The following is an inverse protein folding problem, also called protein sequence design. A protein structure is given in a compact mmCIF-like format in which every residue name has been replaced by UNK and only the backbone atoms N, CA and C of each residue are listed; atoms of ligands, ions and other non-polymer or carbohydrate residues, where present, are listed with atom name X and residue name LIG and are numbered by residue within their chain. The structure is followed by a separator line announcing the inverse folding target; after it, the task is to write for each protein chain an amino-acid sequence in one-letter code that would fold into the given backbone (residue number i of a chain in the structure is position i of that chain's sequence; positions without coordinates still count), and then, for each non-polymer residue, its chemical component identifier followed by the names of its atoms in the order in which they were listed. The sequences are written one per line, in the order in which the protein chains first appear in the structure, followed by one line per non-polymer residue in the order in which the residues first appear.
data_IF_728094211061
#
_entry.id   IF_728094211061
#
_cell.length_a   1.000
_cell.length_b   1.000
_cell.length_c   1.000
_cell.angle_alpha   90.00
_cell.angle_beta   90.00
_cell.angle_gamma   90.00
#
_symmetry.space_group_name_H-M   'P 1'
#
loop_
_entity.id
_entity.type
_entity.pdbx_description
1 polymer ?
#
# COMPACT_ATOMS: atom_id res chain seq x y z
N UNK A 1 49.11 20.97 -16.85
CA UNK A 1 48.09 20.64 -15.59
C UNK A 1 47.12 19.62 -15.69
N UNK A 2 47.30 18.52 -15.22
CA UNK A 2 46.89 17.25 -15.47
C UNK A 2 45.67 17.12 -14.38
N UNK A 3 44.42 16.81 -14.91
CA UNK A 3 43.04 16.70 -14.60
C UNK A 3 42.56 15.43 -13.95
N UNK A 4 43.17 14.62 -12.62
CA UNK A 4 42.76 13.29 -12.41
C UNK A 4 41.20 13.49 -12.34
N UNK A 5 40.91 12.40 -12.51
CA UNK A 5 39.51 11.87 -12.74
C UNK A 5 39.40 10.42 -11.16
N UNK A 6 38.55 10.95 -10.66
CA UNK A 6 38.38 9.67 -9.15
C UNK A 6 36.91 8.89 -9.70
N UNK A 7 37.22 7.82 -10.00
CA UNK A 7 36.46 6.43 -10.28
C UNK A 7 35.93 6.29 -8.85
N UNK A 8 34.80 6.76 -8.09
CA UNK A 8 34.42 6.45 -7.35
C UNK A 8 34.52 5.16 -7.55
N UNK A 9 34.78 3.82 -7.12
CA UNK A 9 34.43 2.17 -6.71
C UNK A 9 32.99 2.37 -5.75
N UNK A 10 32.75 1.95 -5.94
CA UNK A 10 31.43 1.01 -5.15
C UNK A 10 32.08 0.55 -4.35
N UNK A 11 32.22 0.23 -3.16
CA UNK A 11 32.75 -0.29 -1.86
C UNK A 11 31.42 -1.16 -1.76
N UNK A 12 31.82 -2.42 -1.79
CA UNK A 12 31.33 -3.46 -1.67
C UNK A 12 30.82 -3.70 -0.27
N UNK A 13 29.78 -3.77 -0.12
CA UNK A 13 29.03 -3.75 1.40
C UNK A 13 29.25 -5.45 2.06
N UNK A 14 30.14 -5.20 3.03
CA UNK A 14 29.83 -6.82 3.55
C UNK A 14 29.14 -8.02 3.20
N UNK A 15 29.18 -8.69 2.75
CA UNK A 15 27.91 -9.52 2.61
C UNK A 15 27.31 -9.88 3.70
N UNK A 16 26.32 -9.13 4.68
CA UNK A 16 25.63 -9.35 5.37
C UNK A 16 25.08 -11.03 5.75
N UNK A 17 25.13 -11.75 6.59
CA UNK A 17 24.92 -12.95 6.36
C UNK A 17 23.42 -13.42 5.77
N UNK A 18 23.43 -13.80 4.92
CA UNK A 18 22.18 -14.15 4.29
C UNK A 18 21.89 -15.65 4.62
N UNK A 19 21.11 -15.79 5.39
CA UNK A 19 20.68 -17.44 6.06
C UNK A 19 19.43 -18.16 4.60
N UNK A 20 19.07 -17.84 4.20
CA UNK A 20 17.72 -18.13 3.44
C UNK A 20 18.08 -18.01 1.88
N UNK A 21 17.38 -19.01 1.16
CA UNK A 21 17.24 -18.57 -0.31
C UNK A 21 15.85 -18.42 -0.71
N UNK A 22 15.63 -17.44 -1.89
CA UNK A 22 14.31 -17.34 -2.42
C UNK A 22 13.39 -18.58 -2.60
N UNK A 23 13.80 -19.24 -2.74
CA UNK A 23 13.30 -20.97 -2.87
C UNK A 23 12.88 -21.87 -1.94
N UNK A 24 13.04 -21.37 -0.68
CA UNK A 24 13.12 -21.73 0.76
C UNK A 24 11.70 -21.11 1.05
N UNK A 25 11.18 -19.84 0.31
CA UNK A 25 9.84 -19.05 0.88
C UNK A 25 8.79 -20.32 0.25
N UNK A 26 8.59 -20.91 -0.64
CA UNK A 26 7.89 -21.28 -1.41
C UNK A 26 6.77 -22.04 -0.48
N UNK A 27 4.93 -21.93 -0.90
CA UNK A 27 4.38 -22.24 -0.01
C UNK A 27 2.99 -23.23 -1.10
N UNK A 28 2.67 -24.08 -0.65
CA UNK A 28 1.66 -25.11 -1.96
C UNK A 28 0.41 -24.34 -1.57
N UNK A 29 0.04 -23.65 -0.43
CA UNK A 29 -1.39 -23.32 -0.54
C UNK A 29 -1.13 -21.69 -0.18
N UNK A 30 -0.76 -20.92 -0.64
CA UNK A 30 -0.17 -19.52 -0.63
C UNK A 30 -1.51 -18.54 -1.02
N UNK A 31 -2.51 -18.66 -1.21
CA UNK A 31 -3.72 -18.19 -1.29
C UNK A 31 -4.52 -18.16 -0.26
N UNK A 32 -5.61 -17.19 -0.38
CA UNK A 32 -6.19 -16.93 0.66
C UNK A 32 -7.67 -16.14 0.22
N UNK A 33 -9.03 -16.62 0.24
CA UNK A 33 -10.11 -15.31 0.05
C UNK A 33 -10.36 -14.38 0.83
N UNK A 34 -10.49 -13.35 -0.04
CA UNK A 34 -10.51 -11.87 0.81
C UNK A 34 -11.58 -11.83 2.21
N UNK A 35 -11.44 -11.31 2.89
CA UNK A 35 -12.61 -10.97 4.30
C UNK A 35 -13.54 -10.95 3.53
N UNK A 36 -14.84 -11.23 4.23
CA UNK A 36 -16.45 -10.54 3.65
C UNK A 36 -16.24 -9.60 4.80
N UNK A 37 -16.05 -8.53 4.06
CA UNK A 37 -15.90 -7.25 5.05
C UNK A 37 -16.68 -5.85 3.87
N UNK A 38 -17.83 -5.35 4.27
CA UNK A 38 -18.41 -4.83 3.56
C UNK A 38 -18.40 -2.91 4.43
N UNK A 39 -17.39 -2.62 3.77
CA UNK A 39 -17.08 -1.58 4.51
C UNK A 39 -17.70 -0.53 3.87
N UNK A 40 -18.75 0.43 4.69
CA UNK A 40 -19.85 1.52 4.47
C UNK A 40 -19.56 2.91 4.93
N UNK A 41 -18.10 2.69 5.49
CA UNK A 41 -17.86 3.85 5.98
C UNK A 41 -17.36 5.15 4.87
N UNK A 42 -17.72 6.30 5.11
CA UNK A 42 -17.22 7.57 3.63
C UNK A 42 -15.90 7.53 4.43
N UNK A 43 -15.32 8.53 4.19
CA UNK A 43 -14.18 9.71 3.92
C UNK A 43 -14.56 10.41 4.90
N UNK A 44 -13.89 10.69 5.71
CA UNK A 44 -14.03 11.75 7.15
C UNK A 44 -13.45 13.18 6.10
N UNK A 45 -14.33 14.01 6.10
CA UNK A 45 -14.03 15.20 5.24
C UNK A 45 -14.53 16.23 5.96
N UNK A 46 -14.57 16.12 7.27
CA UNK A 46 -15.37 17.10 8.31
C UNK A 46 -14.81 18.02 8.44
N UNK A 47 -13.41 17.97 8.26
CA UNK A 47 -12.21 19.32 8.52
C UNK A 47 -12.80 20.43 7.59
N UNK A 48 -12.90 20.01 5.90
CA UNK A 48 -12.46 20.69 4.80
C UNK A 48 -13.92 20.65 3.91
N UNK A 49 -14.85 20.40 4.54
CA UNK A 49 -16.78 19.94 3.79
C UNK A 49 -17.05 21.08 3.23
N UNK A 50 -17.13 22.37 3.90
CA UNK A 50 -17.65 23.97 3.69
C UNK A 50 -16.61 23.98 2.14
N UNK A 51 -15.48 23.84 1.92
CA UNK A 51 -14.68 24.23 0.53
C UNK A 51 -15.19 23.38 -0.05
N UNK A 52 -15.20 22.20 0.14
CA UNK A 52 -15.80 21.13 -1.02
C UNK A 52 -16.85 21.14 -0.96
N UNK A 53 -18.35 21.27 -0.42
CA UNK A 53 -19.17 21.28 -1.10
C UNK A 53 -19.06 22.30 -1.48
N UNK A 54 -18.14 23.72 -1.57
CA UNK A 54 -18.64 25.12 -2.37
C UNK A 54 -18.03 24.76 -3.47
N UNK A 55 -16.87 23.43 -4.11
CA UNK A 55 -16.19 23.37 -4.74
C UNK A 55 -17.21 22.68 -5.85
N UNK A 56 -17.78 21.50 -5.43
CA UNK A 56 -18.94 20.60 -5.92
C UNK A 56 -20.09 21.15 -6.51
N UNK A 57 -20.44 22.08 -5.86
CA UNK A 57 -21.70 22.89 -6.61
C UNK A 57 -21.58 23.63 -7.34
N UNK A 58 -19.96 24.00 -7.66
CA UNK A 58 -19.65 24.83 -9.55
C UNK A 58 -19.25 24.15 -10.05
N UNK A 59 -19.08 22.81 -9.74
CA UNK A 59 -19.04 22.13 -11.00
C UNK A 59 -20.49 21.79 -11.75
N UNK A 60 -19.89 22.12 -13.34
CA UNK A 60 -20.68 22.11 -14.73
C UNK A 60 -20.58 21.72 -15.42
N UNK A 61 -18.95 21.04 -15.77
CA UNK A 61 -18.74 20.38 -17.03
C UNK A 61 -19.02 19.16 -17.00
N UNK A 62 -18.90 18.17 -18.40
CA UNK A 62 -19.36 16.88 -18.30
C UNK A 62 -17.66 15.88 -18.27
N UNK A 63 -16.70 16.41 -18.07
CA UNK A 63 -15.25 15.90 -17.72
C UNK A 63 -15.45 15.44 -16.69
N UNK A 64 -14.54 13.93 -16.14
CA UNK A 64 -14.17 13.37 -15.13
C UNK A 64 -13.35 13.63 -14.63
N UNK A 65 -12.63 14.23 -12.97
CA UNK A 65 -10.95 14.29 -13.23
C UNK A 65 -11.22 13.16 -11.74
N UNK A 66 -10.33 12.10 -11.80
CA UNK A 66 -9.95 11.16 -10.87
C UNK A 66 -8.34 11.63 -10.66
N UNK A 67 -8.59 11.65 -9.21
CA UNK A 67 -6.91 11.55 -8.56
C UNK A 67 -6.36 10.49 -7.70
N UNK A 68 -5.47 10.24 -8.07
CA UNK A 68 -4.47 9.14 -7.48
C UNK A 68 -4.15 9.47 -6.97
N UNK A 69 -4.00 9.29 -4.91
CA UNK A 69 -3.38 10.03 -4.40
C UNK A 69 -2.42 8.64 -3.75
N UNK A 70 -1.26 8.59 -4.41
CA UNK A 70 -0.25 8.10 -4.13
C UNK A 70 0.75 8.57 -4.71
N UNK A 71 2.54 8.33 -4.29
CA UNK A 71 3.16 8.89 -4.51
C UNK A 71 4.52 7.67 -5.64
N UNK A 72 3.80 6.60 -5.68
CA UNK A 72 4.06 4.94 -6.02
C UNK A 72 3.89 5.02 -7.71
N UNK A 73 4.42 5.12 -8.89
CA UNK A 73 4.05 5.38 -10.07
C UNK A 73 3.32 3.85 -10.70
N UNK A 74 4.49 3.03 -10.26
CA UNK A 74 3.46 1.58 -10.32
C UNK A 74 1.77 1.62 -9.76
N UNK A 75 0.95 2.14 -8.43
CA UNK A 75 0.36 1.75 -8.14
C UNK A 75 -0.54 2.75 -8.65
N UNK A 76 0.04 4.06 -9.37
CA UNK A 76 -1.03 5.13 -9.80
C UNK A 76 -1.16 4.27 -11.28
N UNK A 77 -0.65 3.60 -11.85
CA UNK A 77 -0.62 2.66 -13.10
C UNK A 77 -2.05 1.73 -12.81
N UNK A 78 -1.89 1.35 -11.76
CA UNK A 78 -2.65 0.29 -11.21
C UNK A 78 -3.89 0.69 -10.76
N UNK A 79 -3.84 1.58 -10.50
CA UNK A 79 -5.16 2.51 -9.82
C UNK A 79 -5.81 3.36 -11.45
N UNK A 80 -5.33 3.67 -12.55
CA UNK A 80 -6.13 4.35 -13.78
C UNK A 80 -6.43 2.81 -14.40
N UNK A 81 -6.75 1.96 -14.45
CA UNK A 81 -7.58 0.48 -14.76
C UNK A 81 -8.66 0.69 -13.83
N UNK A 82 -9.26 1.92 -12.97
CA UNK A 82 -10.58 1.59 -12.48
C UNK A 82 -11.25 2.33 -13.54
N UNK A 83 -10.92 2.98 -14.67
CA UNK A 83 -11.94 3.66 -15.67
C UNK A 83 -11.96 2.49 -16.73
N UNK A 84 -12.80 2.23 -17.22
CA UNK A 84 -13.32 1.82 -18.48
C UNK A 84 -12.60 2.12 -19.82
N UNK A 85 -11.58 1.60 -20.42
CA UNK A 85 -11.74 1.85 -21.87
C UNK A 85 -12.97 3.08 -22.74
N UNK A 86 -12.75 3.99 -22.81
CA UNK A 86 -13.44 4.77 -23.61
C UNK A 86 -14.09 5.80 -22.42
N UNK A 87 -13.85 5.60 -21.46
CA UNK A 87 -14.85 6.92 -20.55
C UNK A 87 -13.84 7.83 -20.62
N UNK A 88 -13.87 9.22 -20.87
CA UNK A 88 -13.43 10.23 -20.68
C UNK A 88 -12.57 11.18 -19.45
N UNK A 89 -11.62 10.12 -18.96
CA UNK A 89 -11.50 10.75 -17.38
C UNK A 89 -9.94 11.47 -17.80
N UNK A 90 -9.85 12.61 -16.99
CA UNK A 90 -8.45 13.21 -16.60
C UNK A 90 -7.75 12.14 -15.14
N UNK A 91 -7.02 11.85 -15.14
CA UNK A 91 -6.32 11.43 -14.24
C UNK A 91 -5.46 12.65 -13.21
N UNK A 92 -5.24 12.67 -12.21
CA UNK A 92 -4.29 13.73 -11.73
C UNK A 92 -3.07 12.81 -10.37
N UNK A 93 -2.04 12.68 -10.47
CA UNK A 93 -1.94 12.37 -9.48
C UNK A 93 -1.58 13.21 -7.88
N UNK A 94 -1.91 12.71 -6.84
CA UNK A 94 -1.49 14.04 -6.00
C UNK A 94 -1.19 12.62 -5.10
N UNK A 95 -0.18 13.95 -4.40
CA UNK A 95 0.65 13.20 -3.30
C UNK A 95 0.53 13.21 -2.10
N UNK A 96 -0.12 11.93 -1.40
CA UNK A 96 -1.03 12.63 -0.11
C UNK A 96 -0.33 11.15 0.59
N UNK A 97 -0.17 11.38 1.91
CA UNK A 97 0.34 10.42 3.46
C UNK A 97 -1.64 9.61 3.56
N UNK A 98 -1.15 8.11 3.87
CA UNK A 98 -1.64 7.53 4.57
C UNK A 98 -1.73 7.56 6.14
N UNK A 99 -1.29 7.57 6.83
CA UNK A 99 -1.14 8.22 8.49
C UNK A 99 -1.28 7.07 8.94
N UNK A 100 -0.76 5.81 8.51
CA UNK A 100 -0.45 4.71 9.20
C UNK A 100 0.60 3.68 9.36
N UNK A 101 1.61 4.47 9.32
CA UNK A 101 2.50 3.53 9.15
C UNK A 101 3.15 3.13 7.62
N UNK A 102 3.97 2.36 7.37
CA UNK A 102 4.68 2.11 6.08
C UNK A 102 4.18 0.96 6.14
N UNK A 103 3.99 -0.05 7.25
CA UNK A 103 3.04 -1.61 6.83
C UNK A 103 1.62 -1.49 7.90
N UNK A 104 0.84 -1.03 7.32
CA UNK A 104 -0.58 -0.82 7.88
C UNK A 104 -1.10 -2.80 8.49
N UNK A 105 -1.36 -2.69 9.72
CA UNK A 105 -1.64 -4.20 9.88
C UNK A 105 -3.30 -3.99 10.17
N UNK A 106 -3.82 -5.08 9.76
CA UNK A 106 -5.51 -5.07 9.88
C UNK A 106 -6.44 -3.99 9.30
N UNK A 107 -7.04 -3.18 10.40
CA UNK A 107 -7.81 -2.11 9.68
C UNK A 107 -7.34 -1.04 9.60
N UNK A 108 -5.96 -0.54 9.98
CA UNK A 108 -5.05 0.19 9.67
C UNK A 108 -4.73 0.70 8.03
N UNK A 109 -5.02 -1.24 7.37
CA UNK A 109 -4.81 -0.81 5.83
C UNK A 109 -6.17 -0.15 4.96
N UNK A 110 -7.00 -0.36 5.43
CA UNK A 110 -8.19 0.70 5.19
C UNK A 110 -8.38 1.54 5.70
N UNK A 111 -8.00 2.21 6.56
CA UNK A 111 -7.80 3.35 7.11
C UNK A 111 -6.71 4.30 6.16
N UNK A 112 -5.57 3.63 6.33
CA UNK A 112 -4.52 4.52 5.52
C UNK A 112 -4.80 4.67 3.85
N UNK A 113 -5.94 3.97 2.89
CA UNK A 113 -6.43 4.07 1.78
C UNK A 113 -7.67 5.08 1.81
N UNK A 114 -8.37 4.90 3.27
CA UNK A 114 -9.48 6.36 3.23
C UNK A 114 -8.76 7.82 3.58
N UNK A 115 -7.63 7.85 4.51
CA UNK A 115 -6.98 9.00 4.72
C UNK A 115 -6.08 9.44 3.47
N UNK A 116 -5.93 8.83 2.55
CA UNK A 116 -5.19 9.06 1.45
C UNK A 116 -6.00 9.67 0.44
N UNK A 117 -7.66 9.27 0.72
CA UNK A 117 -8.20 9.71 -0.48
C UNK A 117 -8.80 11.43 0.49
N UNK A 118 -9.02 11.33 1.61
CA UNK A 118 -9.29 12.10 2.76
C UNK A 118 -8.17 13.62 2.18
N UNK A 119 -6.92 13.12 2.55
CA UNK A 119 -5.59 13.86 2.17
C UNK A 119 -5.83 14.91 1.12
N UNK A 120 -5.77 13.86 0.09
CA UNK A 120 -5.57 14.58 -1.32
C UNK A 120 -6.76 15.45 -1.42
N UNK A 121 -8.02 15.04 -1.26
CA UNK A 121 -9.26 15.70 -1.57
C UNK A 121 -9.14 17.61 -0.96
N UNK A 122 -8.28 17.28 0.40
CA UNK A 122 -7.65 18.80 0.98
C UNK A 122 -6.93 19.18 0.65
N UNK A 123 -5.53 18.59 0.05
CA UNK A 123 -4.40 19.22 -0.86
C UNK A 123 -5.06 19.93 -1.57
N UNK A 124 -6.71 19.26 -2.13
CA UNK A 124 -6.73 19.67 -3.95
C UNK A 124 -7.55 21.37 -3.64
N UNK A 125 -8.56 21.10 -2.37
CA UNK A 125 -9.44 22.03 -2.43
C UNK A 125 -8.70 23.11 -1.32
N UNK A 126 -7.79 23.19 -1.08
CA UNK A 126 -7.46 24.19 -0.03
C UNK A 126 -5.91 24.35 -1.17
N UNK A 127 -6.00 25.49 -0.99
CA UNK A 127 -4.68 26.48 -2.34
C UNK A 127 -3.73 25.89 -2.06
N UNK A 128 -3.27 24.78 -1.52
CA UNK A 128 -1.96 24.13 -1.53
C UNK A 128 -1.26 23.42 -2.35
N UNK A 129 -2.54 23.46 -3.64
CA UNK A 129 -2.48 22.46 -4.28
C UNK A 129 -1.37 22.26 -5.95
N UNK A 130 -0.92 21.89 -5.94
CA UNK A 130 0.40 22.40 -7.33
C UNK A 130 -0.18 22.63 -8.76
N UNK A 131 -1.53 21.96 -8.73
CA UNK A 131 -2.41 22.55 -10.04
C UNK A 131 -2.80 24.05 -10.06
N UNK A 132 -2.70 24.63 -9.04
CA UNK A 132 -3.39 26.06 -8.63
C UNK A 132 -4.77 25.41 -7.89
N UNK A 133 -5.80 26.96 -8.09
CA UNK A 133 -7.24 27.28 -7.72
C UNK A 133 -7.63 25.65 -7.81
N UNK A 134 -8.63 24.86 -7.11
CA UNK A 134 -9.01 23.86 -7.78
C UNK A 134 -10.39 24.42 -8.72
N UNK A 135 -11.01 25.51 -8.39
CA UNK A 135 -12.08 25.88 -9.17
C UNK A 135 -11.87 26.07 -10.36
N UNK A 136 -10.36 27.02 -10.75
CA UNK A 136 -10.21 27.64 -11.83
C UNK A 136 -9.69 26.37 -12.55
N UNK A 137 -9.04 25.24 -11.98
CA UNK A 137 -8.34 23.96 -12.63
C UNK A 137 -9.57 23.10 -13.39
N UNK A 138 -10.63 23.06 -12.43
CA UNK A 138 -12.44 22.41 -12.91
C UNK A 138 -12.72 23.17 -13.70
N UNK A 139 -12.59 24.52 -14.14
CA UNK A 139 -13.29 25.34 -14.67
C UNK A 139 -12.36 24.66 -16.25
N UNK A 140 -11.25 25.14 -16.16
CA UNK A 140 -10.25 24.81 -17.20
C UNK A 140 -10.36 23.53 -18.05
N UNK A 141 -10.44 22.66 -17.49
CA UNK A 141 -10.68 21.16 -17.74
C UNK A 141 -12.08 20.81 -18.06
N UNK A 142 -13.24 21.50 -17.84
CA UNK A 142 -14.34 21.35 -18.32
C UNK A 142 -14.86 19.99 -16.94
N UNK A 143 -14.42 20.13 -16.00
CA UNK A 143 -14.73 18.98 -14.73
C UNK A 143 -15.71 19.33 -14.24
N UNK A 144 -17.25 18.33 -13.91
CA UNK A 144 -18.26 17.80 -13.85
C UNK A 144 -18.62 17.10 -12.65
N UNK A 145 -17.86 15.89 -12.40
CA UNK A 145 -17.34 14.87 -11.54
C UNK A 145 -15.92 15.07 -11.00
N UNK A 146 -15.95 14.63 -9.86
CA UNK A 146 -14.37 14.13 -9.17
C UNK A 146 -14.79 12.60 -8.67
N UNK A 147 -13.60 11.87 -8.87
CA UNK A 147 -13.44 10.28 -8.29
C UNK A 147 -11.92 10.40 -7.69
N UNK A 148 -12.00 9.70 -6.79
CA UNK A 148 -10.71 10.01 -5.87
C UNK A 148 -10.16 8.27 -5.76
N UNK A 149 -9.13 7.72 -6.04
CA UNK A 149 -9.07 5.88 -6.50
C UNK A 149 -7.69 5.45 -5.62
N UNK A 150 -8.15 5.05 -4.22
CA UNK A 150 -6.64 4.93 -3.25
C UNK A 150 -6.70 3.25 -3.34
N UNK A 151 -5.24 2.62 -3.22
CA UNK A 151 -4.88 1.45 -2.82
C UNK A 151 -3.78 1.52 -1.89
N UNK A 152 -4.15 0.19 -1.30
CA UNK A 152 -3.18 -0.02 0.11
C UNK A 152 -2.84 -1.73 0.32
N UNK A 153 -1.66 -1.69 0.27
CA UNK A 153 -1.50 -2.93 0.54
C UNK A 153 -1.11 -3.24 2.28
N UNK A 154 -2.33 -4.47 3.11
CA UNK A 154 -1.71 -4.20 4.02
C UNK A 154 -1.45 -5.82 5.20
N UNK A 155 -1.29 -6.26 5.67
CA UNK A 155 -1.33 -7.62 6.56
C UNK A 155 -2.36 -7.89 7.41
N UNK A 156 -3.11 -8.65 7.82
CA UNK A 156 -4.23 -9.07 8.44
C UNK A 156 -3.53 -10.64 8.95
N UNK A 157 -3.91 -10.63 10.89
CA UNK A 157 -3.85 -11.91 11.27
C UNK A 157 -4.65 -11.38 12.57
N UNK A 158 -4.57 -12.57 13.29
CA UNK A 158 -4.98 -12.17 15.16
C UNK A 158 -3.89 -12.25 15.99
N UNK A 159 -3.67 -10.96 16.57
CA UNK A 159 -2.75 -10.43 17.55
C UNK A 159 -2.34 -12.17 18.27
N UNK A 160 -1.63 -12.69 18.54
CA UNK A 160 -0.84 -13.46 19.44
C UNK A 160 0.26 -13.17 20.32
N UNK A 161 0.82 -13.41 21.42
CA UNK A 161 1.86 -13.66 21.94
C UNK A 161 2.44 -14.91 21.69
N UNK A 162 4.09 -13.93 20.83
CA UNK A 162 5.17 -15.01 20.25
C UNK A 162 5.75 -15.45 21.62
N UNK A 163 5.74 -17.09 21.76
CA UNK A 163 6.72 -17.24 23.25
C UNK A 163 8.02 -18.13 22.46
N UNK A 164 8.40 -17.65 21.42
CA UNK A 164 9.91 -17.60 20.64
C UNK A 164 10.69 -17.01 20.99
N UNK A 165 12.01 -17.47 21.50
CA UNK A 165 13.22 -16.34 21.62
C UNK A 165 13.30 -15.95 20.27
N UNK A 166 13.44 -15.07 19.93
CA UNK A 166 13.82 -14.43 18.52
C UNK A 166 14.82 -14.37 18.75
N UNK A 167 16.01 -15.35 17.79
CA UNK A 167 17.37 -16.24 18.00
C UNK A 167 18.21 -14.62 18.37
N UNK A 168 18.91 -14.36 19.35
CA UNK A 168 19.50 -13.06 19.87
C UNK A 168 20.72 -13.37 18.50
N UNK A 169 21.10 -14.54 18.03
CA UNK A 169 22.36 -14.73 17.52
C UNK A 169 21.76 -13.90 15.79
N UNK A 170 20.40 -14.01 15.72
CA UNK A 170 19.85 -12.98 14.43
C UNK A 170 19.75 -11.57 14.51
N UNK A 171 19.83 -11.73 15.73
CA UNK A 171 19.21 -9.79 16.37
C UNK A 171 21.00 -9.21 15.85
N UNK A 172 22.50 -9.75 16.73
CA UNK A 172 23.36 -9.74 16.39
C UNK A 172 24.25 -9.38 15.42
N UNK A 173 23.51 -9.85 14.59
CA UNK A 173 24.17 -10.36 13.17
C UNK A 173 23.90 -8.91 11.89
N UNK A 174 23.26 -8.35 12.63
CA UNK A 174 22.47 -7.27 11.64
C UNK A 174 23.06 -5.94 12.46
N UNK A 175 23.83 -5.06 11.62
CA UNK A 175 24.54 -4.22 11.98
C UNK A 175 23.41 -3.32 12.58
N UNK A 176 23.27 -3.33 14.38
CA UNK A 176 22.45 -2.16 15.11
C UNK A 176 23.15 -0.94 15.09
N UNK A 177 22.77 -0.13 14.54
CA UNK A 177 22.93 1.21 15.13
C UNK A 177 22.58 1.56 16.65
N UNK A 178 23.55 1.63 17.58
CA UNK A 178 23.35 1.80 18.77
C UNK A 178 21.93 2.28 19.28
N UNK A 179 21.41 1.36 19.48
CA UNK A 179 19.86 1.73 20.42
C UNK A 179 19.32 0.88 21.72
N UNK A 180 19.51 0.95 22.79
CA UNK A 180 19.50 -0.38 23.56
C UNK A 180 17.82 -0.79 23.53
N UNK A 181 17.58 -1.94 23.48
CA UNK A 181 16.50 -2.59 23.30
C UNK A 181 16.81 -3.81 23.19
N UNK A 182 17.13 -4.57 24.13
CA UNK A 182 17.08 -6.35 24.24
C UNK A 182 15.56 -5.82 25.66
N UNK A 183 14.79 -5.79 24.51
CA UNK A 183 12.95 -5.97 25.19
C UNK A 183 13.27 -7.71 25.57
N UNK A 184 12.97 -8.40 26.46
CA UNK A 184 12.29 -9.09 27.03
C UNK A 184 11.16 -9.60 27.35
N UNK A 185 9.92 -8.68 26.66
CA UNK A 185 8.59 -9.01 27.01
C UNK A 185 8.10 -9.77 25.78
N UNK A 186 7.41 -10.28 25.71
CA UNK A 186 6.38 -11.30 24.97
C UNK A 186 6.30 -10.54 23.80
N UNK A 187 7.19 -10.64 22.42
CA UNK A 187 6.92 -10.04 21.47
C UNK A 187 5.56 -10.43 20.39
N UNK A 188 4.51 -9.68 20.09
CA UNK A 188 3.68 -10.17 19.75
C UNK A 188 3.44 -10.44 18.37
N UNK A 189 3.06 -11.04 17.59
CA UNK A 189 2.90 -11.52 16.07
C UNK A 189 1.44 -11.48 15.58
N UNK A 190 1.19 -11.74 14.29
CA UNK A 190 -0.09 -12.45 13.57
C UNK A 190 -0.14 -13.78 13.56
N UNK A 191 -1.20 -14.39 14.04
CA UNK A 191 -1.45 -15.73 13.56
C UNK A 191 -1.69 -15.92 11.97
N UNK A 192 -1.25 -17.05 11.57
CA UNK A 192 -1.41 -17.31 9.65
C UNK A 192 -1.87 -15.57 9.32
N UNK A 193 -0.86 -14.91 8.94
CA UNK A 193 -0.89 -13.52 8.72
C UNK A 193 -0.75 -13.72 6.79
N UNK A 194 -1.68 -12.97 6.55
CA UNK A 194 -2.04 -12.85 5.30
C UNK A 194 -1.62 -11.30 4.30
N UNK A 195 -0.89 -11.23 3.84
CA UNK A 195 -0.92 -9.74 2.88
C UNK A 195 -2.03 -9.79 1.73
N UNK A 196 -2.82 -8.35 1.97
CA UNK A 196 -3.68 -8.67 0.92
C UNK A 196 -3.57 -6.97 0.15
N UNK A 197 -4.34 -7.10 -0.92
CA UNK A 197 -4.54 -5.68 -1.95
C UNK A 197 -5.84 -5.09 -1.57
N UNK A 198 -6.07 -3.36 -0.95
CA UNK A 198 -7.36 -2.72 -0.94
C UNK A 198 -7.28 -2.03 -1.61
N UNK A 199 -8.66 -2.11 -2.52
CA UNK A 199 -8.95 -0.49 -3.09
C UNK A 199 -10.09 0.04 -2.56
N UNK A 200 -10.10 1.47 -3.14
CA UNK A 200 -11.16 2.30 -2.36
C UNK A 200 -11.54 2.99 -3.22
N UNK A 201 -12.62 2.98 -3.98
CA UNK A 201 -12.85 4.59 -4.85
C UNK A 201 -14.01 5.35 -4.17
N UNK A 202 -13.91 6.58 -4.56
CA UNK A 202 -14.77 7.64 -3.64
C UNK A 202 -15.48 8.40 -4.68
N UNK A 203 -16.81 8.50 -5.05
CA UNK A 203 -17.50 9.18 -5.90
C UNK A 203 -18.20 10.53 -4.79
N UNK A 204 -17.71 11.58 -5.16
CA UNK A 204 -17.83 12.99 -4.29
C UNK A 204 -18.82 13.42 -4.85
N UNK A 205 -19.51 13.21 -5.94
CA UNK A 205 -20.91 13.69 -6.61
C UNK A 205 -22.34 12.97 -5.75
N UNK A 206 -21.78 11.92 -5.64
CA UNK A 206 -22.80 10.60 -5.22
C UNK A 206 -22.49 10.47 -3.44
N UNK A 207 -21.78 11.02 -3.52
CA UNK A 207 -21.59 10.72 -1.70
C UNK A 207 -20.81 9.23 -1.26
N UNK A 208 -20.85 8.12 -2.39
CA UNK A 208 -20.47 6.80 -2.53
C UNK A 208 -18.93 6.42 -2.39
N UNK A 209 -19.05 5.36 -1.85
CA UNK A 209 -17.25 4.50 -1.50
C UNK A 209 -17.87 2.74 -1.86
N UNK A 210 -17.28 2.95 -3.09
CA UNK A 210 -16.64 1.26 -3.49
C UNK A 210 -15.17 0.69 -3.06
N UNK A 211 -15.43 -0.24 -2.06
CA UNK A 211 -14.35 -1.03 -1.91
C UNK A 211 -13.93 -2.43 -2.09
N UNK A 212 -12.92 -2.88 -2.45
CA UNK A 212 -12.97 -4.33 -2.49
C UNK A 212 -11.49 -4.74 -1.80
N UNK A 213 -11.15 -6.11 -1.55
CA UNK A 213 -10.11 -6.79 -1.46
C UNK A 213 -9.75 -7.85 -2.67
N UNK A 214 -8.33 -8.04 -2.83
CA UNK A 214 -7.81 -9.15 -3.45
C UNK A 214 -7.89 -10.65 -2.59
N UNK A 215 -7.60 -11.67 -3.21
CA UNK A 215 -7.14 -13.00 -2.55
C UNK A 215 -5.97 -12.20 -1.65
N UNK A 216 -5.81 -12.79 -0.52
CA UNK A 216 -4.58 -12.55 0.17
C UNK A 216 -3.61 -13.34 -0.39
N UNK A 217 -2.36 -13.21 0.19
CA UNK A 217 -1.21 -13.87 -0.08
C UNK A 217 -0.36 -14.19 1.58
N UNK A 218 -0.56 -15.96 1.91
CA UNK A 218 0.07 -15.99 2.79
C UNK A 218 1.81 -15.79 3.15
N UNK A 219 1.97 -15.24 4.02
CA UNK A 219 3.45 -14.59 4.53
C UNK A 219 3.95 -15.66 5.05
N UNK A 220 4.89 -16.27 4.19
CA UNK A 220 6.03 -17.74 4.71
C UNK A 220 6.79 -17.41 6.25
N UNK A 221 6.52 -18.94 6.39
CA UNK A 221 7.57 -18.99 7.81
C UNK A 221 8.87 -19.82 7.01
N UNK A 222 10.04 -19.34 7.72
CA UNK A 222 11.46 -20.34 7.25
C UNK A 222 11.75 -20.93 8.19
N UNK A 223 11.61 -22.72 8.52
CA UNK A 223 12.08 -23.60 9.07
C UNK A 223 13.84 -23.49 9.27
N UNK A 224 13.58 -23.40 10.65
CA UNK A 224 15.01 -23.31 11.13
C UNK A 224 15.45 -25.00 11.95
N UNK A 225 16.78 -25.45 12.05
CA UNK A 225 16.77 -25.86 13.69
C UNK A 225 17.16 -25.47 14.80
N UNK A 226 17.16 -24.01 14.74
CA UNK A 226 16.71 -23.26 16.15
C UNK A 226 15.57 -22.84 16.36
N UNK A 227 14.43 -23.23 15.34
CA UNK A 227 13.01 -22.29 15.32
C UNK A 227 12.57 -21.91 13.89
N UNK A 228 11.23 -21.49 13.88
CA UNK A 228 10.92 -21.21 12.55
C UNK A 228 11.00 -19.50 12.54
N UNK A 229 11.12 -19.02 11.14
CA UNK A 229 11.48 -17.86 11.10
C UNK A 229 10.34 -16.69 11.21
N UNK A 230 9.49 -16.04 11.57
CA UNK A 230 8.41 -15.20 11.88
C UNK A 230 8.75 -13.83 10.95
N UNK A 231 8.63 -13.52 9.56
CA UNK A 231 9.28 -12.29 8.92
C UNK A 231 8.14 -11.32 10.05
N UNK A 232 6.73 -11.35 10.24
CA UNK A 232 5.93 -10.01 10.70
C UNK A 232 6.49 -9.90 12.19
N UNK A 233 6.94 -10.64 12.93
CA UNK A 233 7.53 -10.81 14.37
C UNK A 233 8.37 -9.86 14.00
N UNK A 234 9.71 -10.54 13.29
CA UNK A 234 10.82 -9.33 12.97
C UNK A 234 10.42 -7.86 12.33
N UNK A 235 9.30 -7.93 11.40
CA UNK A 235 9.27 -6.50 11.05
C UNK A 235 8.67 -5.19 12.17
N UNK A 236 7.44 -6.62 12.66
CA UNK A 236 7.09 -5.67 14.38
C UNK A 236 8.21 -5.22 15.07
N UNK A 237 9.09 -6.24 15.62
CA UNK A 237 10.44 -6.10 16.37
C UNK A 237 11.12 -4.54 15.73
N UNK A 238 10.90 -4.22 14.52
CA UNK A 238 11.79 -2.46 14.14
C UNK A 238 10.42 -1.93 14.85
N UNK A 239 9.32 -1.62 15.44
CA UNK A 239 9.27 -0.82 15.96
C UNK A 239 7.53 -0.18 15.18
N UNK A 240 6.93 0.58 15.82
CA UNK A 240 5.73 1.39 15.11
C UNK A 240 6.03 2.81 15.14
N UNK A 241 5.50 2.93 14.44
CA UNK A 241 4.53 4.69 14.17
C UNK A 241 4.11 5.56 15.10
N UNK A 242 4.43 6.29 16.13
CA UNK A 242 3.74 6.58 16.97
C UNK A 242 3.38 5.97 18.08
N UNK A 243 4.34 4.82 18.62
CA UNK A 243 3.82 3.94 19.36
C UNK A 243 2.53 3.03 19.16
N UNK A 244 1.67 3.22 17.80
CA UNK A 244 0.52 2.34 17.28
C UNK A 244 0.93 1.05 16.84
N UNK A 245 0.51 -0.37 17.57
CA UNK A 245 0.56 -1.45 17.71
C UNK A 245 0.54 -1.92 15.47
N UNK A 246 -0.70 -1.10 14.84
CA UNK A 246 -0.99 -1.64 13.93
C UNK A 246 -0.48 -0.42 12.81
N UNK A 247 0.91 0.34 12.81
CA UNK A 247 1.13 1.35 11.85
C UNK A 247 2.87 1.02 12.18
N UNK A 248 3.38 -0.45 11.55
CA UNK A 248 4.34 -0.78 11.30
C UNK A 248 5.44 0.58 11.01
N UNK A 249 6.61 0.41 11.04
CA UNK A 249 7.68 1.41 10.93
C UNK A 249 8.66 0.61 9.88
N UNK A 250 8.51 -1.04 9.63
CA UNK A 250 9.34 -1.76 8.79
C UNK A 250 7.80 -2.51 8.38
N UNK A 251 8.45 -2.96 6.75
CA UNK A 251 7.52 -3.44 6.03
C UNK A 251 7.61 -5.23 6.13
N UNK A 252 7.13 -5.96 6.27
CA UNK A 252 7.73 -7.35 5.75
C UNK A 252 8.40 -7.99 4.40
N UNK A 253 8.17 -6.86 3.19
CA UNK A 253 9.33 -6.79 2.33
C UNK A 253 10.46 -6.64 2.79
N UNK A 254 10.71 -5.59 3.38
CA UNK A 254 11.76 -5.13 4.38
C UNK A 254 12.51 -6.22 5.00
N UNK A 255 11.78 -6.76 5.59
CA UNK A 255 11.94 -8.19 6.89
C UNK A 255 12.62 -9.40 5.68
N UNK A 256 12.07 -9.39 4.71
CA UNK A 256 12.03 -10.78 3.26
C UNK A 256 13.65 -10.19 3.10
N UNK A 257 13.84 -9.01 2.70
CA UNK A 257 15.02 -8.57 1.95
C UNK A 257 16.04 -8.50 3.04
N UNK A 258 16.26 -8.41 4.37
CA UNK A 258 17.06 -8.82 5.10
C UNK A 258 17.76 -10.10 5.62
N UNK A 259 16.61 -11.12 5.27
CA UNK A 259 17.31 -12.35 5.89
C UNK A 259 17.14 -13.07 4.59
N UNK A 260 17.09 -12.87 3.23
CA UNK A 260 16.68 -13.68 1.87
C UNK A 260 17.27 -13.11 0.95
N UNK A 261 18.40 -14.55 0.59
CA UNK A 261 19.20 -14.42 -0.89
C UNK A 261 18.04 -14.38 -2.01
N UNK A 262 18.17 -13.42 -2.86
CA UNK A 262 17.32 -13.68 -4.18
C UNK A 262 17.81 -14.75 -5.22
N UNK A 263 17.07 -15.37 -5.91
CA UNK A 263 17.76 -16.46 -6.87
C UNK A 263 18.75 -15.53 -7.63
N UNK A 264 20.11 -16.50 -7.84
CA UNK A 264 21.14 -16.30 -8.47
C UNK A 264 20.35 -15.38 -10.16
N UNK A 265 20.80 -13.93 -10.90
CA UNK A 265 20.59 -13.41 -11.35
C UNK A 265 19.15 -12.58 -11.81
N UNK A 266 18.39 -12.60 -10.45
CA UNK A 266 17.52 -11.48 -10.91
C UNK A 266 18.22 -10.46 -10.17
N UNK A 267 18.15 -9.43 -10.47
CA UNK A 267 18.23 -7.69 -10.60
C UNK A 267 16.90 -7.17 -9.95
N UNK A 268 16.23 -7.54 -8.83
CA UNK A 268 14.60 -7.00 -8.36
C UNK A 268 14.66 -7.26 -6.83
N UNK A 269 14.15 -6.15 -6.99
CA UNK A 269 13.26 -6.12 -5.52
C UNK A 269 12.82 -6.76 -4.83
N UNK A 270 13.21 -7.29 -4.17
CA UNK A 270 12.29 -8.76 -3.53
C UNK A 270 11.73 -7.91 -2.13
N UNK A 271 11.92 -6.77 -1.94
CA UNK A 271 11.21 -5.80 -0.96
C UNK A 271 10.09 -5.46 -1.24
N UNK A 272 9.88 -5.18 -2.79
CA UNK A 272 8.34 -4.70 -2.96
C UNK A 272 7.58 -5.55 -3.64
N UNK A 273 7.91 -6.49 -4.04
CA UNK A 273 7.20 -7.84 -4.49
C UNK A 273 7.56 -9.26 -4.37
N UNK A 274 7.82 -9.63 -3.08
CA UNK A 274 8.41 -11.07 -2.33
C UNK A 274 7.20 -11.99 -2.95
N UNK A 275 5.80 -11.60 -3.28
CA UNK A 275 4.79 -12.27 -3.73
C UNK A 275 5.45 -13.29 -4.93
N UNK A 276 5.99 -12.54 -5.87
CA UNK A 276 6.44 -13.66 -7.01
C UNK A 276 6.85 -14.59 -6.45
N UNK A 277 8.03 -14.25 -5.69
CA UNK A 277 9.39 -15.57 -4.95
C UNK A 277 8.50 -16.40 -4.19
N UNK A 278 7.28 -16.15 -3.86
CA UNK A 278 6.55 -17.42 -2.50
C UNK A 278 5.85 -18.14 -3.38
N UNK A 279 5.25 -17.16 -4.70
CA UNK A 279 4.21 -17.93 -5.61
C UNK A 279 4.61 -18.91 -6.70
N UNK A 280 5.55 -18.87 -7.06
CA UNK A 280 6.78 -19.57 -8.22
C UNK A 280 5.89 -18.59 -9.45
N UNK A 281 6.04 -16.78 -9.35
CA UNK A 281 5.81 -16.32 -10.06
C UNK A 281 4.45 -16.37 -10.91
N UNK A 282 3.42 -17.58 -10.17
CA UNK A 282 2.05 -16.99 -10.48
C UNK A 282 1.36 -15.77 -10.28
N UNK A 283 1.85 -15.13 -8.71
CA UNK A 283 1.08 -13.74 -8.46
C UNK A 283 1.75 -12.92 -8.30
N UNK A 284 1.88 -11.50 -8.61
CA UNK A 284 2.79 -10.49 -8.49
C UNK A 284 1.67 -10.11 -7.04
N UNK A 285 2.50 -8.65 -6.36
CA UNK A 285 2.06 -8.10 -5.34
C UNK A 285 0.57 -6.88 -6.63
N UNK A 286 1.65 -6.18 -7.92
CA UNK A 286 0.68 -5.42 -8.25
C UNK A 286 -0.68 -6.31 -9.49
N UNK A 287 -0.54 -7.85 -9.53
CA UNK A 287 -1.74 -8.39 -9.17
C UNK A 287 -2.97 -8.61 -8.66
N UNK A 288 -2.53 -8.70 -7.45
CA UNK A 288 -3.19 -8.60 -7.01
C UNK A 288 -4.07 -6.71 -6.46
N UNK A 289 -3.29 -6.07 -6.39
CA UNK A 289 -4.04 -4.56 -6.56
C UNK A 289 -5.04 -4.63 -7.73
N UNK A 290 -4.69 -5.18 -8.48
CA UNK A 290 -5.37 -5.26 -9.88
C UNK A 290 -6.70 -5.85 -9.84
N UNK A 291 -6.26 -6.99 -9.09
CA UNK A 291 -7.74 -7.77 -8.57
C UNK A 291 -8.77 -6.75 -7.54
N UNK A 292 -8.09 -6.15 -6.95
CA UNK A 292 -8.98 -4.73 -6.16
C UNK A 292 -9.42 -4.03 -6.76
N UNK A 293 -8.48 -3.57 -7.42
CA UNK A 293 -9.16 -2.30 -8.53
C UNK A 293 -10.13 -2.85 -9.61
N UNK A 294 -10.19 -3.86 -10.06
CA UNK A 294 -11.29 -4.52 -11.29
C UNK A 294 -12.33 -5.24 -10.34
N UNK A 295 -12.26 -5.48 -8.94
CA UNK A 295 -14.14 -5.33 -8.45
C UNK A 295 -14.48 -3.96 -7.78
N UNK A 296 -13.72 -3.23 -7.32
CA UNK A 296 -14.04 -1.83 -7.53
C UNK A 296 -14.65 -1.33 -8.85
N UNK A 297 -14.05 -1.83 -9.84
CA UNK A 297 -14.69 -0.65 -11.16
C UNK A 297 -15.55 -1.84 -11.33
N UNK A 298 -16.14 -2.84 -11.51
CA UNK A 298 -17.49 -4.22 -11.25
C UNK A 298 -18.57 -2.99 -10.94
N UNK A 299 -18.43 -2.92 -10.04
CA UNK A 299 -19.29 -2.36 -8.27
C UNK A 299 -19.58 -0.97 -8.67
N UNK A 300 -18.68 -0.11 -9.20
CA UNK A 300 -18.91 0.86 -9.75
C UNK A 300 -19.68 1.19 -10.95
N UNK A 301 -19.23 0.05 -12.17
CA UNK A 301 -19.98 0.25 -13.03
C UNK A 301 -21.61 0.13 -13.17
N UNK A 302 -21.67 -1.32 -12.06
CA UNK A 302 -23.06 -1.55 -12.23
C UNK A 302 -24.00 -0.18 -10.96
N UNK A 303 -23.46 0.58 -9.89
CA UNK A 303 -23.95 1.57 -9.91
C UNK A 303 -23.98 2.51 -10.65
N UNK A 304 -23.86 2.91 -11.75
CA UNK A 304 -23.90 3.53 -12.98
C UNK A 304 -22.77 4.70 -12.80
N UNK A 305 -21.78 4.61 -12.21
CA UNK A 305 -20.62 5.87 -12.01
C UNK A 305 -20.09 5.92 -13.35
N UNK A 306 -19.72 5.14 -14.35
CA UNK A 306 -19.28 5.40 -15.52
C UNK A 306 -19.95 5.20 -16.46
N UNK A 307 -22.01 5.63 -16.32
CA UNK A 307 -21.95 5.80 -17.74
C UNK A 307 -22.32 7.37 -17.58
N UNK A 308 -22.31 7.91 -19.16
CA UNK A 308 -22.09 9.33 -19.58
C UNK A 308 -23.28 10.08 -18.97
N UNK A 309 -23.29 11.03 -18.91
CA UNK A 309 -24.21 12.21 -17.97
C UNK A 309 -25.09 12.17 -18.80
N UNK A 310 -26.14 11.36 -18.72
CA UNK A 310 -27.36 11.54 -19.10
C UNK A 310 -28.04 13.05 -19.08
N UNK A 311 -27.49 14.03 -19.77
CA UNK A 311 -28.06 15.02 -19.45
C UNK A 311 -29.76 15.43 -19.50
N UNK A 312 -30.33 15.39 -18.25
CA UNK A 312 -31.43 15.74 -17.64
C UNK A 312 -31.85 17.32 -18.69
#
# INVERSE_FOLDING_TARGET
MSTDCHSSQEQDEPEANVFFHAKDLYLEQPFVDPPSLTIKKQPDTTSFRPELTSLLSSLSGDGVLVMLPTENEDKAEVLKGVVPSGFDARFEVVKSKSDVGEQPYNRAGIQGAMNRIKNALEIFVTDSSPLGSAQAFCQLHNIGRILVMAIENYITGTDISYEGDLNPDLLDLIPVDDSDAIVSEKGWTLDSPVDFGFACLYDTSRDMVFTAHSRGVRIPFVKTESGDIDFVAYAKSKGYIDGNRNHGAQTVGKAIKALVRPAQGRNYSISANWHGDVTGWIVTRYDLLKEAVAKVQDEAIKAGVFQANQTA
#
